data_IF_538710254489
#
_entry.id   IF_538710254489
#
_cell.length_a   1.000
_cell.length_b   1.000
_cell.length_c   1.000
_cell.angle_alpha   90.00
_cell.angle_beta   90.00
_cell.angle_gamma   90.00
#
_symmetry.space_group_name_H-M   'P 1'
#
loop_
_entity.id
_entity.type
_entity.pdbx_description
1 polymer ?
#
# COMPACT_ATOMS: atom_id res chain seq x y z
N UNK A 1 4.92 4.37 -8.26
CA UNK A 1 3.50 3.23 -8.13
C UNK A 1 4.36 1.89 -8.97
N UNK A 2 4.61 1.06 -8.21
CA UNK A 2 5.02 -0.54 -9.08
C UNK A 2 3.56 -0.69 -9.09
N UNK A 3 4.08 -2.22 -9.79
CA UNK A 3 2.58 -2.81 -10.34
C UNK A 3 1.62 -3.61 -9.14
N UNK A 4 0.72 -3.67 -9.28
CA UNK A 4 0.32 -4.27 -7.76
C UNK A 4 0.06 -5.81 -8.49
N UNK A 5 0.47 -6.71 -7.29
CA UNK A 5 0.10 -8.57 -7.26
C UNK A 5 -1.19 -8.34 -6.48
N UNK A 6 -2.12 -9.22 -7.38
CA UNK A 6 -3.39 -9.60 -6.98
C UNK A 6 -3.73 -10.55 -6.06
N UNK A 7 -2.60 -11.10 -5.99
CA UNK A 7 -2.48 -12.37 -5.20
C UNK A 7 -1.99 -11.93 -3.64
N UNK A 8 -0.71 -11.23 -3.72
CA UNK A 8 0.14 -11.20 -2.80
C UNK A 8 -0.37 -9.42 -1.90
N UNK A 9 -0.82 -8.64 -2.99
CA UNK A 9 -1.18 -7.19 -2.35
C UNK A 9 -2.53 -7.21 -1.98
N UNK A 10 -3.60 -7.61 -2.02
CA UNK A 10 -4.80 -7.36 -1.70
C UNK A 10 -4.94 -8.48 -0.45
N UNK A 11 -5.14 -7.64 1.10
CA UNK A 11 -5.42 -8.63 2.41
C UNK A 11 -6.48 -7.91 3.00
N UNK A 12 -6.96 -8.89 3.84
CA UNK A 12 -8.11 -8.98 4.49
C UNK A 12 -7.84 -7.40 6.06
N UNK A 13 -8.22 -6.94 6.26
CA UNK A 13 -8.00 -6.12 7.34
C UNK A 13 -7.92 -6.42 8.86
N UNK A 14 -8.62 -7.68 8.92
CA UNK A 14 -7.92 -8.64 10.39
C UNK A 14 -6.98 -9.61 9.45
N UNK A 15 -6.12 -9.64 8.64
CA UNK A 15 -5.19 -10.79 8.71
C UNK A 15 -4.08 -9.35 8.89
N UNK A 16 -4.26 -7.95 8.44
CA UNK A 16 -3.34 -7.35 8.68
C UNK A 16 -3.28 -6.91 10.13
N UNK A 17 -4.14 -6.84 10.77
CA UNK A 17 -4.12 -6.68 12.71
C UNK A 17 -3.45 -7.78 13.22
N UNK A 18 -3.24 -9.02 12.69
CA UNK A 18 -2.32 -10.29 13.50
C UNK A 18 -1.12 -10.30 12.63
N UNK A 19 -0.92 -9.59 11.77
CA UNK A 19 0.52 -9.43 11.10
C UNK A 19 0.91 -7.91 10.79
N UNK A 20 0.81 -7.39 11.37
CA UNK A 20 1.22 -6.20 10.57
C UNK A 20 2.90 -5.55 10.56
N UNK A 21 3.41 -5.83 11.41
CA UNK A 21 4.87 -5.86 11.31
C UNK A 21 5.86 -6.83 10.31
N UNK A 22 5.35 -7.64 9.44
CA UNK A 22 5.31 -8.36 8.43
C UNK A 22 5.17 -7.30 7.13
N UNK A 23 3.78 -7.21 7.43
CA UNK A 23 2.76 -5.92 5.94
C UNK A 23 3.78 -5.12 5.74
N UNK A 24 4.26 -4.34 6.94
CA UNK A 24 4.90 -2.86 6.89
C UNK A 24 6.78 -3.79 6.31
N UNK A 25 7.13 -4.43 6.38
CA UNK A 25 8.12 -4.97 6.14
C UNK A 25 8.11 -5.03 4.83
N UNK A 26 7.19 -6.08 4.39
CA UNK A 26 6.89 -6.70 3.09
C UNK A 26 6.73 -5.21 1.99
N UNK A 27 6.03 -4.07 2.85
CA UNK A 27 5.75 -2.48 1.82
C UNK A 27 7.29 -1.85 1.59
N UNK A 28 7.81 -1.91 2.87
CA UNK A 28 9.11 -1.15 2.47
C UNK A 28 10.26 -2.03 1.86
N UNK A 29 10.51 -3.40 1.92
CA UNK A 29 11.00 -3.66 0.75
C UNK A 29 10.98 -4.07 -0.17
N UNK A 30 9.66 -4.43 -0.69
CA UNK A 30 9.07 -4.48 -2.14
C UNK A 30 8.64 -3.37 -2.76
N UNK A 31 8.79 -2.09 -2.38
CA UNK A 31 8.04 -0.76 -2.14
C UNK A 31 6.09 -0.72 -3.19
N UNK A 32 6.03 -2.49 -2.98
CA UNK A 32 4.68 -2.87 -3.75
C UNK A 32 3.35 -2.17 -2.59
N UNK A 33 2.23 -1.45 -2.96
CA UNK A 33 1.33 -0.88 -2.05
C UNK A 33 0.35 -2.25 -1.54
N UNK A 34 -0.05 -1.95 -0.53
CA UNK A 34 -0.53 -3.16 0.16
C UNK A 34 -2.19 -2.37 0.01
N UNK A 35 -3.38 -2.99 -0.76
CA UNK A 35 -5.13 -3.06 -0.49
C UNK A 35 -5.38 -3.85 0.79
N UNK A 36 -6.11 -3.00 1.92
CA UNK A 36 -6.93 -3.87 3.01
C UNK A 36 -8.39 -4.09 2.39
N UNK A 37 -8.54 -5.12 2.62
CA UNK A 37 -10.30 -5.42 2.43
C UNK A 37 -10.88 -5.57 3.62
N UNK A 38 -12.26 -5.14 3.97
CA UNK A 38 -13.11 -5.36 4.90
C UNK A 38 -14.59 -5.76 4.15
N UNK A 39 -15.10 -7.00 4.46
CA UNK A 39 -15.80 -7.35 3.96
C UNK A 39 -16.46 -7.83 2.41
N UNK A 40 -15.38 -8.15 1.83
CA UNK A 40 -15.04 -8.42 0.46
C UNK A 40 -14.84 -6.95 -0.28
N UNK A 41 -14.40 -5.63 0.29
CA UNK A 41 -14.63 -4.54 -0.73
C UNK A 41 -12.91 -3.78 -0.16
N UNK A 42 -12.37 -2.99 -1.09
CA UNK A 42 -11.65 -2.38 -0.60
C UNK A 42 -11.58 -1.15 0.13
N UNK A 43 -11.13 -1.02 1.15
CA UNK A 43 -11.15 -0.07 2.48
C UNK A 43 -10.11 1.12 2.36
N UNK A 44 -8.65 0.72 2.32
CA UNK A 44 -7.66 1.34 2.13
C UNK A 44 -6.49 1.42 1.38
N UNK A 45 -5.47 1.45 1.10
CA UNK A 45 -4.19 1.26 0.98
C UNK A 45 -3.42 1.94 1.82
N UNK A 46 -2.27 0.95 1.93
CA UNK A 46 -0.52 1.34 2.32
C UNK A 46 -0.08 1.25 1.69
N UNK A 47 1.02 2.43 1.50
CA UNK A 47 2.65 2.30 0.78
C UNK A 47 3.77 3.00 1.62
N UNK A 48 4.23 2.65 1.28
CA UNK A 48 5.83 3.08 1.75
C UNK A 48 5.69 4.74 1.82
N UNK A 49 6.33 5.32 2.92
CA UNK A 49 6.31 6.95 2.94
C UNK A 49 6.92 7.47 1.52
N UNK A 50 7.73 7.29 1.34
CA UNK A 50 8.83 7.31 0.38
C UNK A 50 8.36 7.60 -0.66
N UNK A 51 7.77 7.01 -0.87
CA UNK A 51 6.98 6.41 -2.22
C UNK A 51 5.28 7.11 -2.36
N UNK A 52 4.71 7.66 -0.81
CA UNK A 52 4.05 8.58 -0.53
C UNK A 52 4.51 10.00 -0.85
N UNK A 53 5.38 10.29 -0.70
CA UNK A 53 6.15 11.30 -0.53
C UNK A 53 6.40 11.94 -2.48
N UNK A 54 7.32 10.77 -2.81
CA UNK A 54 7.24 11.03 -4.43
C UNK A 54 6.65 11.41 -5.35
N UNK A 55 5.08 10.80 -4.94
CA UNK A 55 3.71 10.47 -5.44
C UNK A 55 3.34 12.33 -5.17
N UNK A 56 3.34 12.91 -4.33
CA UNK A 56 3.00 14.03 -4.09
C UNK A 56 3.25 15.35 -4.28
N UNK A 57 4.81 15.22 -4.37
CA UNK A 57 5.82 16.06 -4.92
C UNK A 57 5.72 16.33 -6.60
N UNK A 58 5.40 14.79 -7.11
CA UNK A 58 5.34 14.53 -8.28
C UNK A 58 3.77 15.38 -8.96
N UNK A 59 2.57 15.00 -8.11
CA UNK A 59 1.19 15.78 -8.15
C UNK A 59 1.58 17.44 -8.56
N UNK A 60 2.08 18.08 -7.46
CA UNK A 60 2.66 19.48 -7.33
C UNK A 60 2.91 19.88 -8.19
N UNK A 61 4.09 18.92 -8.98
CA UNK A 61 4.88 20.10 -9.98
C UNK A 61 3.84 19.57 -11.68
N UNK A 62 2.63 19.08 -11.34
CA UNK A 62 1.89 18.98 -12.70
C UNK A 62 0.89 19.94 -12.36
N UNK A 63 0.32 20.33 -11.19
CA UNK A 63 -0.39 21.10 -11.08
C UNK A 63 -0.09 22.57 -11.24
N UNK A 64 1.28 23.02 -11.48
CA UNK A 64 1.68 24.25 -12.24
C UNK A 64 2.16 24.08 -13.60
#
# INVERSE_FOLDING_TARGET
MRHINFEDDIKPLSEFRANSANFIKQIKDTKRPLILTQHGKSAAVLIDVAEYQATIEKLELLQE
#
